data_IF_016145049655
#
_entry.id   IF_016145049655
#
_cell.length_a   1.000
_cell.length_b   1.000
_cell.length_c   1.000
_cell.angle_alpha   90.00
_cell.angle_beta   90.00
_cell.angle_gamma   90.00
#
_symmetry.space_group_name_H-M   'P 1'
#
loop_
_entity.id
_entity.type
_entity.pdbx_description
1 polymer ?
#
# COMPACT_ATOMS: atom_id res chain seq x y z
N UNK A 1 1.31 2.37 -13.16
CA UNK A 1 1.99 2.25 -11.97
C UNK A 1 2.09 0.67 -11.91
N UNK A 2 3.30 -0.21 -11.44
CA UNK A 2 3.38 -1.01 -11.65
C UNK A 2 2.64 -2.29 -10.14
N UNK A 3 2.36 -1.39 -9.17
CA UNK A 3 1.46 -1.85 -8.30
C UNK A 3 0.17 -2.25 -8.74
N UNK A 4 -0.25 -1.25 -9.89
CA UNK A 4 -1.62 -1.25 -10.16
C UNK A 4 -1.73 -2.75 -11.07
N UNK A 5 -0.92 -2.60 -11.82
CA UNK A 5 -1.00 -4.05 -13.16
C UNK A 5 -0.85 -5.49 -12.22
N UNK A 6 0.38 -5.42 -11.15
CA UNK A 6 0.19 -6.45 -10.54
C UNK A 6 -0.77 -6.70 -9.64
N UNK A 7 -1.77 -5.93 -9.47
CA UNK A 7 -3.05 -6.44 -8.31
C UNK A 7 -4.34 -6.76 -9.51
N UNK A 8 -4.01 -5.97 -10.65
CA UNK A 8 -4.66 -6.42 -11.70
C UNK A 8 -4.52 -7.95 -12.58
N UNK A 9 -3.37 -8.57 -12.36
CA UNK A 9 -3.14 -9.66 -12.68
C UNK A 9 -2.96 -10.59 -11.67
N UNK A 10 -2.93 -10.33 -10.25
CA UNK A 10 -3.65 -11.51 -9.52
C UNK A 10 -5.36 -11.47 -9.13
N UNK A 11 -6.05 -10.15 -9.64
CA UNK A 11 -7.08 -10.51 -9.48
C UNK A 11 -7.68 -11.34 -10.58
N UNK A 12 -7.17 -11.11 -11.99
CA UNK A 12 -8.21 -11.92 -12.99
C UNK A 12 -7.94 -13.54 -12.97
N UNK A 13 -6.58 -14.25 -11.57
CA UNK A 13 -6.67 -15.62 -11.32
C UNK A 13 -7.10 -16.62 -10.78
N UNK A 14 -7.23 -17.96 -11.03
CA UNK A 14 -8.06 -18.33 -10.19
C UNK A 14 -7.61 -19.03 -9.06
N UNK A 15 -6.88 -17.58 -8.32
CA UNK A 15 -6.42 -18.81 -6.94
C UNK A 15 -7.38 -19.10 -6.00
N UNK A 16 -8.74 -19.42 -6.20
CA UNK A 16 -9.68 -19.48 -4.87
C UNK A 16 -10.34 -20.84 -5.68
N UNK A 17 -9.75 -21.46 -6.79
CA UNK A 17 -10.19 -22.20 -7.91
C UNK A 17 -9.98 -23.45 -7.42
N UNK A 18 -7.90 -23.07 -7.44
CA UNK A 18 -7.15 -24.04 -7.70
C UNK A 18 -6.90 -24.41 -6.02
N UNK A 19 -7.39 -24.12 -4.85
CA UNK A 19 -6.62 -23.86 -3.83
C UNK A 19 -5.84 -23.46 -2.94
N UNK A 20 -5.36 -22.08 -4.12
CA UNK A 20 -4.09 -21.62 -3.66
C UNK A 20 -4.24 -19.61 -3.11
N UNK A 21 -4.88 -20.15 -2.64
CA UNK A 21 -5.48 -18.78 -1.53
C UNK A 21 -4.83 -17.97 -0.46
N UNK A 22 -3.85 -19.10 -0.04
CA UNK A 22 -2.35 -18.61 0.92
C UNK A 22 -1.59 -17.92 0.00
N UNK A 23 -1.25 -18.52 -1.51
CA UNK A 23 -0.31 -17.76 -2.18
C UNK A 23 -0.75 -16.72 -2.58
N UNK A 24 -2.11 -16.08 -2.61
CA UNK A 24 -2.97 -15.06 -3.33
C UNK A 24 -2.85 -13.67 -2.18
N UNK A 25 -3.33 -14.58 -0.98
CA UNK A 25 -2.75 -13.30 0.35
C UNK A 25 -1.45 -13.23 0.40
N UNK A 26 -0.53 -13.92 -0.07
CA UNK A 26 0.94 -13.76 0.68
C UNK A 26 1.59 -12.56 -1.13
N UNK A 27 1.34 -12.72 -1.92
CA UNK A 27 1.73 -11.93 -3.40
C UNK A 27 0.86 -10.44 -2.97
N UNK A 28 -0.71 -10.76 -2.38
CA UNK A 28 -1.37 -9.65 -2.32
C UNK A 28 -1.12 -8.62 -1.31
N UNK A 29 -0.28 -9.19 -0.23
CA UNK A 29 0.58 -8.23 0.94
C UNK A 29 2.17 -8.10 0.51
N UNK A 30 2.58 -8.79 -0.30
CA UNK A 30 4.03 -8.59 -1.24
C UNK A 30 3.71 -7.10 -1.93
N UNK A 31 2.79 -7.44 -2.84
CA UNK A 31 2.72 -5.97 -3.35
C UNK A 31 2.58 -4.62 -3.04
N UNK A 32 1.74 -4.58 -1.86
CA UNK A 32 1.02 -3.32 -1.24
C UNK A 32 2.61 -3.13 -0.30
N UNK A 33 3.49 -3.99 0.11
CA UNK A 33 4.83 -3.77 1.15
C UNK A 33 5.53 -3.26 0.04
N UNK A 34 5.69 -3.64 -0.68
CA UNK A 34 6.89 -2.98 -2.44
C UNK A 34 6.37 -1.67 -2.90
N UNK A 35 4.96 -2.01 -3.05
CA UNK A 35 4.67 -0.48 -3.59
C UNK A 35 4.76 0.50 -2.25
N UNK A 36 4.73 0.51 -0.80
CA UNK A 36 4.77 1.52 0.04
C UNK A 36 6.31 1.76 0.25
N UNK A 37 7.35 0.97 0.19
CA UNK A 37 8.85 0.82 -0.23
C UNK A 37 9.06 1.86 -1.23
N UNK A 38 8.99 1.71 -2.08
CA UNK A 38 9.03 2.31 -3.32
C UNK A 38 8.40 3.47 -3.46
N UNK A 39 7.24 3.80 -2.55
CA UNK A 39 6.89 5.18 -2.46
C UNK A 39 7.06 6.00 -1.42
N UNK A 40 7.78 5.42 -0.13
CA UNK A 40 7.98 6.20 0.73
C UNK A 40 9.28 5.58 1.50
N UNK A 41 10.30 5.11 1.01
CA UNK A 41 11.39 4.55 1.57
C UNK A 41 11.52 3.63 2.86
N UNK A 42 10.38 3.27 3.00
CA UNK A 42 10.21 2.03 3.79
C UNK A 42 10.54 0.77 3.78
N UNK A 43 11.36 -0.01 4.33
CA UNK A 43 11.79 -1.55 4.35
C UNK A 43 10.85 -2.74 4.87
N UNK A 44 9.72 -2.24 4.01
CA UNK A 44 8.16 -3.11 4.36
C UNK A 44 8.19 -4.09 4.48
N UNK A 45 9.14 -5.16 3.47
CA UNK A 45 9.06 -6.55 2.69
C UNK A 45 9.96 -7.14 4.04
N UNK A 46 10.52 -6.62 4.41
CA UNK A 46 11.78 -6.91 5.25
C UNK A 46 11.17 -7.13 6.60
N UNK A 47 10.17 -6.23 6.79
CA UNK A 47 9.11 -5.93 8.99
C UNK A 47 8.37 -6.81 8.87
N UNK A 48 8.72 -7.11 10.04
CA UNK A 48 6.85 -8.00 10.36
C UNK A 48 6.12 -7.28 10.85
N UNK A 49 4.62 -7.21 10.17
CA UNK A 49 3.36 -6.47 10.29
C UNK A 49 3.26 -5.24 11.90
N UNK A 50 3.94 -5.65 12.86
CA UNK A 50 3.96 -5.01 13.80
C UNK A 50 5.00 -3.67 13.55
N UNK A 51 6.20 -4.11 13.16
CA UNK A 51 7.27 -3.30 13.18
C UNK A 51 7.22 -2.26 11.56
N UNK A 52 6.25 -2.90 11.13
CA UNK A 52 5.82 -2.03 9.52
C UNK A 52 4.69 -0.85 9.86
N UNK A 53 3.76 -1.35 11.18
CA UNK A 53 3.07 -0.56 11.44
C UNK A 53 3.47 0.44 12.20
N UNK A 54 4.13 0.35 13.37
CA UNK A 54 5.04 0.98 14.21
C UNK A 54 5.94 2.11 13.50
N UNK A 55 6.91 1.52 12.28
CA UNK A 55 7.26 2.66 11.89
C UNK A 55 6.66 3.72 10.91
N UNK A 56 5.88 2.90 10.38
CA UNK A 56 4.95 4.11 9.73
C UNK A 56 3.83 4.92 10.62
N UNK A 57 3.35 4.59 11.39
CA UNK A 57 3.22 5.11 12.70
C UNK A 57 4.04 6.57 13.04
N UNK A 58 4.89 6.51 12.94
CA UNK A 58 5.99 7.50 13.45
C UNK A 58 6.41 8.58 12.43
N UNK A 59 6.21 8.17 10.86
CA UNK A 59 6.36 8.98 9.72
C UNK A 59 5.15 9.22 9.23
N UNK A 60 4.48 9.90 10.10
CA UNK A 60 2.49 10.04 9.94
C UNK A 60 2.74 11.29 9.02
N UNK A 61 3.86 12.50 9.06
CA UNK A 61 3.96 13.23 7.67
C UNK A 61 4.09 12.63 6.26
N UNK A 62 4.56 11.58 6.13
CA UNK A 62 5.27 11.05 4.67
C UNK A 62 3.86 10.33 4.33
N UNK A 63 3.24 9.65 4.57
CA UNK A 63 1.72 9.20 3.84
C UNK A 63 0.16 9.94 4.22
N UNK A 64 -0.21 10.31 3.62
CA UNK A 64 -1.75 10.35 3.74
C UNK A 64 -2.63 9.29 3.49
N UNK A 65 -3.05 8.06 4.33
CA UNK A 65 -3.17 7.16 4.48
C UNK A 65 -4.13 6.90 5.54
N UNK A 66 -5.16 6.29 5.29
CA UNK A 66 -5.85 5.38 6.98
C UNK A 66 -5.44 3.95 7.31
N UNK A 67 -4.62 4.22 8.04
CA UNK A 67 -3.46 3.04 9.23
C UNK A 67 -4.52 1.94 9.82
N UNK A 68 -5.99 2.44 10.55
CA UNK A 68 -6.80 1.48 10.91
C UNK A 68 -6.97 0.34 9.16
N UNK A 69 -7.31 0.84 8.13
CA UNK A 69 -7.69 0.00 7.21
C UNK A 69 -6.58 -0.73 6.65
N UNK A 70 -5.17 0.11 6.48
CA UNK A 70 -3.72 -1.08 6.32
C UNK A 70 -3.71 -1.73 7.14
N UNK A 71 -3.84 -1.33 8.77
CA UNK A 71 -3.41 -2.45 9.98
C UNK A 71 -4.65 -3.16 9.32
N UNK A 72 -6.23 -4.01 9.52
CA UNK A 72 -6.91 -4.46 9.44
C UNK A 72 -6.58 -5.30 8.00
N UNK A 73 -6.56 -4.73 6.72
CA UNK A 73 -5.71 -5.72 6.20
C UNK A 73 -5.00 -6.95 5.78
N UNK A 74 -3.41 -5.96 6.57
CA UNK A 74 -2.60 -6.97 6.92
C UNK A 74 -2.69 -7.65 7.80
N UNK A 75 -3.46 -7.50 8.51
CA UNK A 75 -3.95 -8.45 10.15
C UNK A 75 -4.68 -9.57 9.17
N UNK A 76 -5.50 -9.47 8.65
CA UNK A 76 -6.14 -10.42 7.57
C UNK A 76 -5.57 -11.33 6.63
N UNK A 77 -4.26 -10.78 6.09
CA UNK A 77 -3.41 -11.46 5.42
C UNK A 77 -2.80 -12.74 6.23
N UNK A 78 -2.38 -11.83 7.54
CA UNK A 78 -1.66 -12.96 8.39
C UNK A 78 -2.69 -14.18 8.40
N UNK A 79 -3.95 -13.76 9.20
CA UNK A 79 -4.65 -14.99 9.18
C UNK A 79 -4.95 -15.71 8.42
N UNK A 80 -4.67 -15.70 7.46
CA UNK A 80 -4.41 -16.58 5.94
C UNK A 80 -3.78 -17.12 6.02
N UNK A 81 -2.16 -16.71 6.11
CA UNK A 81 -1.21 -16.70 5.81
C UNK A 81 -0.67 -18.00 7.07
N UNK A 82 -0.95 -17.77 8.39
CA UNK A 82 -0.49 -18.15 9.42
C UNK A 82 -1.67 -19.19 10.10
N UNK A 83 -3.10 -18.33 10.28
CA UNK A 83 -4.02 -19.01 11.48
C UNK A 83 -4.76 -20.28 10.58
N UNK A 84 -4.33 -20.72 9.26
CA UNK A 84 -5.14 -22.03 8.89
C UNK A 84 -6.40 -21.12 8.22
N UNK A 85 -6.65 -19.83 8.54
CA UNK A 85 -8.09 -19.40 7.89
C UNK A 85 -8.79 -19.39 6.52
N UNK A 86 -10.13 -19.49 6.29
CA UNK A 86 -9.97 -20.37 4.66
C UNK A 86 -11.17 -19.30 4.74
N UNK A 87 -10.48 -18.13 3.48
CA UNK A 87 -11.58 -16.99 3.11
C UNK A 87 -12.28 -17.41 2.13
N UNK A 88 -13.36 -16.66 1.79
CA UNK A 88 -13.70 -17.23 0.35
C UNK A 88 -14.13 -16.35 -0.24
N UNK A 89 -14.04 -16.41 -1.71
CA UNK A 89 -13.48 -15.58 -3.34
C UNK A 89 -13.96 -13.97 -2.92
N UNK A 90 -14.83 -13.66 -2.08
CA UNK A 90 -15.82 -12.49 -1.84
C UNK A 90 -14.51 -11.53 -0.71
N UNK A 91 -14.28 -12.35 0.15
CA UNK A 91 -13.02 -11.77 0.93
C UNK A 91 -12.06 -11.24 -0.01
N UNK A 92 -11.70 -12.33 -0.83
CA UNK A 92 -10.40 -12.07 -1.53
C UNK A 92 -10.74 -10.91 -2.93
N UNK A 93 -11.92 -10.69 -3.34
CA UNK A 93 -12.09 -9.34 -3.77
C UNK A 93 -12.30 -8.08 -2.81
N UNK A 94 -12.71 -8.29 -2.07
CA UNK A 94 -12.51 -7.24 -0.93
C UNK A 94 -11.20 -6.78 -0.65
N UNK A 95 -10.32 -7.99 -0.35
CA UNK A 95 -8.73 -7.57 -0.27
C UNK A 95 -8.00 -6.94 -1.48
N UNK A 96 -8.53 -7.41 -2.61
CA UNK A 96 -7.95 -6.76 -3.75
C UNK A 96 -8.35 -5.31 -3.53
N UNK A 97 -10.18 -5.08 -3.79
CA UNK A 97 -10.66 -3.55 -3.59
C UNK A 97 -9.99 -2.48 -2.82
N UNK A 98 -9.81 -3.32 -1.33
CA UNK A 98 -9.26 -2.28 -0.55
C UNK A 98 -7.29 -2.04 -0.91
N UNK A 99 -6.77 -3.22 -1.31
CA UNK A 99 -5.26 -2.66 -1.52
C UNK A 99 -5.59 -1.70 -2.87
N UNK A 100 -6.20 -1.57 -3.88
CA UNK A 100 -6.14 -0.97 -5.40
C UNK A 100 -6.70 0.66 -4.39
N UNK A 101 -7.68 0.56 -3.60
CA UNK A 101 -8.22 2.42 -2.98
C UNK A 101 -7.13 2.40 -2.36
N UNK A 102 -6.29 1.95 -1.47
CA UNK A 102 -4.90 2.35 -0.46
C UNK A 102 -4.22 3.05 -1.91
N UNK A 103 -3.67 1.98 -2.57
CA UNK A 103 -2.55 2.18 -4.10
C UNK A 103 -3.13 4.01 -4.83
N UNK A 104 -4.33 4.02 -5.25
CA UNK A 104 -4.64 5.25 -5.40
C UNK A 104 -5.02 6.16 -4.63
N UNK A 105 -5.49 6.18 -3.32
CA UNK A 105 -5.31 7.08 -2.88
C UNK A 105 -4.06 8.12 -2.30
N UNK A 106 -2.96 6.95 -1.71
CA UNK A 106 -1.85 7.15 -1.36
C UNK A 106 -1.13 7.63 -2.85
N UNK A 107 -1.12 7.53 -4.13
CA UNK A 107 -0.43 7.75 -5.34
C UNK A 107 -0.79 9.41 -5.45
N UNK A 108 -2.40 9.77 -5.40
CA UNK A 108 -3.31 10.84 -5.44
C UNK A 108 -2.51 12.35 -4.69
N UNK A 109 -2.37 11.74 -3.38
CA UNK A 109 -1.71 12.37 -2.55
C UNK A 109 -0.60 12.76 -2.47
N UNK A 110 0.59 11.92 -2.61
CA UNK A 110 1.75 12.04 -3.18
C UNK A 110 1.80 12.96 -4.49
N UNK A 111 1.00 12.80 -5.32
CA UNK A 111 1.53 13.89 -6.30
C UNK A 111 0.64 15.23 -6.18
N UNK A 112 -0.17 15.09 -5.10
CA UNK A 112 -0.56 16.68 -4.98
C UNK A 112 -0.03 17.25 -4.13
N UNK A 113 0.59 16.63 -2.84
CA UNK A 113 1.77 17.45 -1.84
C UNK A 113 3.24 18.16 -3.05
N UNK A 114 3.52 16.87 -3.92
CA UNK A 114 4.65 17.88 -4.88
C UNK A 114 4.16 18.78 -5.89
N UNK A 115 2.58 19.40 -6.06
CA UNK A 115 2.30 20.05 -7.39
C UNK A 115 1.99 21.38 -6.15
N UNK A 116 1.88 21.02 -4.56
CA UNK A 116 2.13 22.33 -3.94
C UNK A 116 3.63 22.92 -3.53
N UNK A 117 4.11 22.20 -3.38
CA UNK A 117 5.73 22.41 -3.28
C UNK A 117 6.74 22.73 -4.21
N UNK A 118 6.48 23.07 -5.81
CA UNK A 118 6.98 23.74 -7.01
C UNK A 118 5.82 25.30 -6.63
N UNK A 119 5.30 25.45 -6.63
CA UNK A 119 4.58 26.35 -6.41
C UNK A 119 5.11 28.00 -5.66
N UNK A 120 6.58 27.97 -5.28
CA UNK A 120 7.28 28.98 -4.30
C UNK A 120 8.04 29.99 -6.06
N UNK A 121 7.15 31.40 -5.75
CA UNK A 121 8.10 32.15 -6.98
C UNK A 121 9.33 32.52 -6.03
N UNK A 122 10.30 32.44 -6.87
CA UNK A 122 11.41 32.97 -6.51
C UNK A 122 11.54 34.71 -6.11
N UNK A 123 11.75 34.45 -5.36
CA UNK A 123 11.81 36.52 -4.09
C UNK A 123 12.76 36.54 -5.83
N UNK A 124 12.75 38.00 -6.36
CA UNK A 124 13.54 38.63 -6.82
C UNK A 124 14.75 39.15 -6.61
N UNK A 125 15.79 38.69 -6.88
CA UNK A 125 17.43 39.93 -6.50
C UNK A 125 16.65 41.31 -6.92
N UNK A 126 16.23 42.17 -5.77
CA UNK A 126 16.30 43.72 -5.77
C UNK A 126 17.37 44.23 -5.84
N UNK A 127 18.04 44.83 -7.18
CA UNK A 127 18.76 45.59 -6.83
C UNK A 127 18.73 47.11 -6.21
N UNK A 128 19.40 47.25 -5.20
CA UNK A 128 19.56 48.43 -4.08
C UNK A 128 21.40 49.02 -4.40
N UNK A 129 21.32 49.66 -5.20
CA UNK A 129 22.54 50.76 -5.21
C UNK A 129 22.93 51.46 -4.56
#
# INVERSE_FOLDING_TARGET
MLAMRELAELSSGDHFERGAVREFYYRLSEIVRVYIERKFGLAAPEMTTEEFLVRLARDRSAVPYDADRLRAFLEECDRVKYAAYEPRREDGEQSISAARAFVDATAAAVAAAQKSGADAPGRAREDAA
#
